data_IF_011648246008
#
_entry.id   IF_011648246008
#
_cell.length_a   1.000
_cell.length_b   1.000
_cell.length_c   1.000
_cell.angle_alpha   90.00
_cell.angle_beta   90.00
_cell.angle_gamma   90.00
#
_symmetry.space_group_name_H-M   'P 1'
#
loop_
_entity.id
_entity.type
_entity.pdbx_description
1 polymer ?
#
# COMPACT_ATOMS: atom_id res chain seq x y z
N UNK A 1 16.68 -25.81 18.05
CA UNK A 1 15.74 -25.60 17.98
C UNK A 1 16.51 -24.33 19.09
N UNK A 2 16.36 -23.03 18.46
CA UNK A 2 17.26 -21.94 19.15
C UNK A 2 16.38 -21.27 19.87
N UNK A 3 16.48 -21.20 21.72
CA UNK A 3 16.40 -20.48 22.37
C UNK A 3 17.01 -19.03 22.66
N UNK A 4 16.08 -18.67 22.04
CA UNK A 4 16.36 -16.58 22.70
C UNK A 4 16.37 -16.68 24.26
N UNK A 5 17.74 -16.41 24.58
CA UNK A 5 17.50 -15.66 25.59
C UNK A 5 16.68 -14.32 26.42
N UNK A 6 16.18 -14.96 27.16
CA UNK A 6 15.45 -13.72 27.83
C UNK A 6 16.79 -13.01 27.96
N UNK A 7 15.68 -11.95 27.86
CA UNK A 7 17.03 -10.46 27.65
C UNK A 7 16.16 -10.17 29.03
N UNK A 8 17.35 -10.55 30.28
CA UNK A 8 16.69 -9.57 31.40
C UNK A 8 17.20 -8.45 31.31
N UNK A 9 15.51 -7.34 31.14
CA UNK A 9 15.23 -6.40 31.07
C UNK A 9 15.64 -5.86 32.57
N UNK A 10 16.26 -4.84 33.26
CA UNK A 10 16.43 -5.02 34.13
C UNK A 10 15.39 -3.30 34.12
N UNK A 11 14.74 -3.52 35.04
CA UNK A 11 14.08 -2.22 35.63
C UNK A 11 13.98 -0.86 35.25
N UNK A 12 15.34 -0.93 35.97
CA UNK A 12 16.23 0.86 35.14
C UNK A 12 16.42 0.79 33.59
N UNK A 13 16.37 0.24 32.90
CA UNK A 13 16.74 0.27 31.18
C UNK A 13 15.78 1.04 30.51
N UNK A 14 15.77 2.56 30.37
CA UNK A 14 14.95 3.10 29.89
C UNK A 14 15.16 3.14 28.38
N UNK A 15 13.61 2.28 28.02
CA UNK A 15 13.36 2.32 26.63
C UNK A 15 13.11 3.36 25.76
N UNK A 16 14.27 3.84 25.06
CA UNK A 16 13.95 4.98 24.25
C UNK A 16 13.31 4.62 22.85
N UNK A 17 12.07 4.96 22.01
CA UNK A 17 11.97 5.16 20.84
C UNK A 17 12.29 5.97 20.26
N UNK A 18 12.74 5.63 18.50
CA UNK A 18 13.36 6.05 17.60
C UNK A 18 12.19 6.92 16.75
N UNK A 19 11.75 7.93 17.75
CA UNK A 19 10.14 8.28 16.83
C UNK A 19 10.48 9.28 15.95
N UNK A 20 11.44 9.74 15.80
CA UNK A 20 11.73 10.29 14.39
C UNK A 20 11.92 9.65 13.22
N UNK A 21 12.99 8.52 13.52
CA UNK A 21 12.62 7.14 12.14
C UNK A 21 11.57 6.78 11.93
N UNK A 22 10.53 6.60 13.06
CA UNK A 22 9.68 5.97 12.83
C UNK A 22 8.38 6.88 11.32
N UNK A 23 8.70 8.39 12.16
CA UNK A 23 7.88 9.45 11.66
C UNK A 23 8.02 9.02 10.22
N UNK A 24 9.44 9.49 9.86
CA UNK A 24 10.37 9.46 8.45
C UNK A 24 9.82 8.20 7.26
N UNK A 25 9.99 7.30 8.42
CA UNK A 25 9.72 6.05 7.41
C UNK A 25 7.99 5.66 6.90
N UNK A 26 7.21 6.17 7.98
CA UNK A 26 5.52 6.43 7.55
C UNK A 26 5.36 7.87 6.20
N UNK A 27 6.41 8.49 6.67
CA UNK A 27 6.30 9.42 6.04
C UNK A 27 6.39 8.75 4.08
N UNK A 28 7.71 8.08 4.35
CA UNK A 28 8.24 7.68 2.88
C UNK A 28 7.34 6.92 2.60
N UNK A 29 6.45 5.83 3.21
CA UNK A 29 5.46 5.06 2.68
C UNK A 29 4.20 5.81 2.07
N UNK A 30 3.90 6.59 2.89
CA UNK A 30 3.08 7.66 2.00
C UNK A 30 3.13 7.92 0.74
N UNK A 31 4.17 8.79 0.87
CA UNK A 31 4.70 9.30 -0.25
C UNK A 31 5.14 8.12 -1.23
N UNK A 32 5.50 7.18 -1.31
CA UNK A 32 6.10 5.86 -2.01
C UNK A 32 4.26 5.63 -2.63
N UNK A 33 3.36 5.23 -1.64
CA UNK A 33 2.11 4.67 -2.30
C UNK A 33 1.74 5.62 -3.06
N UNK A 34 1.17 7.25 -3.14
CA UNK A 34 1.07 8.02 -3.37
C UNK A 34 1.27 7.97 -4.53
N UNK A 35 3.11 7.80 -5.15
CA UNK A 35 3.36 7.68 -6.58
C UNK A 35 2.71 6.70 -7.10
N UNK A 36 3.22 5.48 -6.36
CA UNK A 36 2.73 3.81 -6.93
C UNK A 36 0.75 3.97 -7.44
N UNK A 37 -0.13 4.65 -6.75
CA UNK A 37 -1.49 4.34 -6.55
C UNK A 37 -1.29 5.09 -8.31
N UNK A 38 -0.53 6.24 -8.40
CA UNK A 38 -0.85 7.70 -9.38
C UNK A 38 -0.44 6.95 -10.69
N UNK A 39 0.88 6.49 -10.72
CA UNK A 39 1.40 5.42 -11.93
C UNK A 39 0.49 4.32 -12.18
N UNK A 40 -0.09 3.49 -10.74
CA UNK A 40 -0.84 2.27 -11.46
C UNK A 40 -2.34 2.77 -12.39
N UNK A 41 -3.23 3.67 -11.59
CA UNK A 41 -3.75 4.17 -12.25
C UNK A 41 -3.93 5.17 -13.56
N UNK A 42 -3.11 5.61 -14.07
CA UNK A 42 -2.65 6.05 -15.14
C UNK A 42 -2.42 4.36 -15.72
N UNK A 43 -1.71 3.56 -15.84
CA UNK A 43 -1.87 2.37 -16.31
C UNK A 43 -2.51 1.08 -16.84
N UNK A 44 -3.58 1.34 -15.85
CA UNK A 44 -4.21 0.97 -15.95
C UNK A 44 -5.78 1.38 -16.49
N UNK A 45 -5.69 2.56 -17.07
CA UNK A 45 -6.40 3.57 -17.51
C UNK A 45 -5.67 2.85 -18.86
N UNK A 46 -5.29 2.66 -19.10
CA UNK A 46 -4.25 2.63 -20.66
C UNK A 46 -4.76 1.16 -20.93
N UNK A 47 -4.18 0.15 -19.90
CA UNK A 47 -5.17 -1.01 -20.15
C UNK A 47 -6.36 -1.29 -20.28
N UNK A 48 -7.25 -0.36 -19.68
CA UNK A 48 -8.88 -0.47 -20.01
C UNK A 48 -9.20 0.13 -21.59
N UNK A 49 -8.42 1.30 -21.54
CA UNK A 49 -8.64 1.64 -23.25
C UNK A 49 -7.64 0.62 -24.37
N UNK A 50 -7.48 0.23 -24.15
CA UNK A 50 -6.97 -1.11 -24.88
C UNK A 50 -7.84 -2.25 -24.98
N UNK A 51 -7.83 -2.83 -23.85
CA UNK A 51 -9.25 -3.64 -23.83
C UNK A 51 -10.63 -2.91 -24.65
N UNK A 52 -10.66 -1.78 -24.61
CA UNK A 52 -12.04 -0.91 -25.09
C UNK A 52 -12.15 -1.41 -26.37
N UNK A 53 -10.85 -0.51 -26.89
CA UNK A 53 -10.84 -0.32 -28.16
C UNK A 53 -9.85 -1.34 -28.91
N UNK A 54 -9.57 -2.04 -28.58
CA UNK A 54 -9.29 -3.12 -29.36
C UNK A 54 -10.16 -4.35 -29.76
N UNK A 55 -11.51 -3.89 -29.00
CA UNK A 55 -13.01 -4.22 -29.51
C UNK A 55 -12.69 -3.88 -31.39
N UNK A 56 -12.61 -5.07 -32.13
CA UNK A 56 -12.28 -5.08 -33.28
C UNK A 56 -13.34 -4.36 -33.98
N UNK A 57 -13.44 -2.99 -34.60
CA UNK A 57 -14.07 -2.83 -36.07
C UNK A 57 -13.43 -2.86 -37.17
N UNK A 58 -12.55 -4.35 -36.36
CA UNK A 58 -11.67 -4.44 -37.72
C UNK A 58 -12.35 -5.26 -38.82
N UNK A 59 -12.90 -5.35 -40.32
CA UNK A 59 -13.53 -5.83 -41.72
C UNK A 59 -12.81 -6.23 -42.31
N UNK A 60 -12.30 -7.45 -42.41
CA UNK A 60 -10.87 -7.76 -43.15
C UNK A 60 -11.56 -7.99 -44.81
N UNK A 61 -11.03 -7.71 -45.32
CA UNK A 61 -11.28 -8.30 -46.72
C UNK A 61 -11.24 -9.68 -47.01
N UNK A 62 -11.64 -10.63 -46.36
CA UNK A 62 -11.65 -12.38 -46.83
C UNK A 62 -10.70 -13.70 -46.10
N UNK A 63 -10.65 -12.79 -44.93
CA UNK A 63 -10.43 -13.75 -43.41
C UNK A 63 -11.45 -13.29 -42.29
N UNK A 64 -12.12 -13.77 -41.67
CA UNK A 64 -13.11 -13.05 -40.30
C UNK A 64 -12.27 -12.55 -39.45
N UNK A 65 -12.18 -11.05 -39.08
CA UNK A 65 -11.77 -10.67 -38.08
C UNK A 65 -11.85 -11.22 -36.53
N UNK A 66 -13.25 -11.86 -36.35
CA UNK A 66 -13.79 -12.58 -35.13
C UNK A 66 -13.07 -13.17 -34.65
N UNK A 67 -11.81 -13.72 -34.82
CA UNK A 67 -11.65 -14.84 -34.00
C UNK A 67 -9.84 -14.31 -32.84
N UNK A 68 -9.52 -13.00 -33.15
CA UNK A 68 -8.26 -12.40 -32.30
C UNK A 68 -8.73 -12.19 -31.45
N UNK A 69 -9.86 -11.46 -30.94
CA UNK A 69 -10.41 -10.33 -30.24
C UNK A 69 -11.90 -10.45 -30.68
N UNK A 70 -12.68 -11.55 -29.40
CA UNK A 70 -13.82 -11.35 -29.25
C UNK A 70 -14.52 -11.38 -27.88
N UNK A 71 -15.77 -11.10 -28.02
CA UNK A 71 -16.18 -10.97 -26.39
C UNK A 71 -15.62 -11.83 -24.98
N UNK A 72 -15.78 -13.22 -25.67
CA UNK A 72 -15.18 -13.70 -24.72
C UNK A 72 -13.65 -13.86 -24.37
N UNK A 73 -12.60 -13.81 -25.39
CA UNK A 73 -11.55 -13.47 -25.06
C UNK A 73 -11.24 -11.81 -24.16
N UNK A 74 -12.57 -10.61 -24.20
CA UNK A 74 -11.93 -9.38 -23.43
C UNK A 74 -12.86 -9.53 -22.03
N UNK A 75 -13.63 -10.57 -21.77
CA UNK A 75 -14.41 -11.08 -20.73
C UNK A 75 -13.16 -11.93 -20.05
N UNK A 76 -12.67 -12.92 -20.78
CA UNK A 76 -11.71 -13.51 -19.71
C UNK A 76 -10.44 -12.99 -19.62
N UNK A 77 -9.72 -11.62 -19.87
CA UNK A 77 -9.00 -10.78 -20.01
C UNK A 77 -9.20 -9.60 -18.58
N UNK A 78 -10.90 -9.35 -18.54
CA UNK A 78 -11.09 -8.67 -17.50
C UNK A 78 -11.19 -9.70 -16.28
N UNK A 79 -11.53 -11.04 -16.08
CA UNK A 79 -11.56 -11.94 -14.68
C UNK A 79 -10.39 -11.82 -14.27
N UNK A 80 -9.43 -12.01 -15.13
CA UNK A 80 -8.06 -12.27 -14.83
C UNK A 80 -7.38 -10.83 -14.52
N UNK A 81 -7.70 -9.78 -15.03
CA UNK A 81 -7.09 -8.73 -14.63
C UNK A 81 -7.76 -7.91 -13.71
N UNK A 82 -8.94 -7.89 -13.66
CA UNK A 82 -10.06 -7.08 -12.51
C UNK A 82 -9.58 -7.45 -10.91
N UNK A 83 -9.13 -8.84 -10.44
CA UNK A 83 -8.50 -9.00 -9.37
C UNK A 83 -7.18 -8.89 -9.19
N UNK A 84 -6.62 -8.67 -9.82
CA UNK A 84 -4.89 -8.05 -10.08
C UNK A 84 -5.10 -6.55 -9.51
N UNK A 85 -5.73 -5.90 -10.47
CA UNK A 85 -5.65 -4.86 -10.35
C UNK A 85 -6.23 -4.39 -8.66
N UNK A 86 -7.40 -5.06 -8.23
CA UNK A 86 -8.29 -4.91 -7.06
C UNK A 86 -7.41 -5.08 -5.52
N UNK A 87 -6.54 -6.28 -5.47
CA UNK A 87 -5.40 -6.43 -5.29
C UNK A 87 -4.01 -5.35 -4.42
N UNK A 88 -4.25 -4.78 -5.99
CA UNK A 88 -3.21 -3.56 -5.80
C UNK A 88 -3.49 -2.43 -4.99
N UNK A 89 -4.88 -2.27 -5.63
CA UNK A 89 -5.11 -1.08 -4.90
C UNK A 89 -5.52 -1.57 -3.01
N UNK A 90 -5.96 -2.60 -3.41
CA UNK A 90 -6.49 -3.11 -1.34
C UNK A 90 -4.82 -2.90 -0.78
N UNK A 91 -3.94 -3.31 -1.72
CA UNK A 91 -2.25 -3.37 -1.11
C UNK A 91 -1.55 -1.49 -1.10
N UNK A 92 -1.95 -0.88 -1.31
CA UNK A 92 -1.84 0.58 -1.22
C UNK A 92 -2.85 1.08 -0.28
N UNK A 93 -4.54 0.61 0.09
CA UNK A 93 -5.00 1.09 1.21
C UNK A 93 -4.54 0.81 2.67
N UNK A 94 -3.70 -0.66 2.54
CA UNK A 94 -2.93 -1.37 3.51
C UNK A 94 -1.89 -0.51 4.04
N UNK A 95 -1.20 -0.60 3.18
CA UNK A 95 0.56 0.04 3.18
C UNK A 95 0.00 1.96 3.73
N UNK A 96 -1.33 2.77 3.29
CA UNK A 96 -1.46 3.55 4.13
C UNK A 96 -1.70 3.73 5.64
N UNK A 97 -3.17 2.51 5.83
CA UNK A 97 -3.24 2.65 6.96
C UNK A 97 -2.30 2.48 7.96
N UNK A 98 -1.32 1.39 7.90
CA UNK A 98 -0.09 0.78 8.40
C UNK A 98 0.67 2.09 8.50
N UNK A 99 1.25 3.24 7.88
CA UNK A 99 2.15 4.63 7.77
C UNK A 99 1.29 5.21 8.64
N UNK A 100 -0.59 5.82 8.82
CA UNK A 100 -0.84 6.07 9.57
C UNK A 100 -0.59 5.80 11.47
N UNK A 101 -1.21 4.45 11.43
CA UNK A 101 -0.83 3.90 12.60
C UNK A 101 0.74 3.60 13.27
N UNK A 102 1.53 4.48 12.46
CA UNK A 102 2.97 4.27 12.70
C UNK A 102 3.32 5.78 13.76
N UNK A 103 2.46 6.86 12.49
CA UNK A 103 2.51 8.62 13.30
C UNK A 103 1.73 8.10 14.33
N UNK A 104 0.44 8.03 14.47
CA UNK A 104 -0.23 7.68 15.55
C UNK A 104 0.16 7.29 16.85
N UNK A 105 1.15 5.94 16.50
CA UNK A 105 2.21 5.04 17.48
C UNK A 105 2.62 6.32 17.86
N UNK A 106 3.62 7.29 17.16
CA UNK A 106 4.61 8.18 17.65
C UNK A 106 3.53 8.98 18.29
N UNK A 107 2.64 9.55 18.03
CA UNK A 107 1.99 10.77 18.71
C UNK A 107 1.91 10.50 20.43
N UNK A 108 1.39 9.61 20.32
CA UNK A 108 0.69 8.38 21.92
C UNK A 108 2.07 8.68 22.46
N UNK A 109 2.94 8.30 21.80
CA UNK A 109 4.39 7.80 22.93
C UNK A 109 4.91 9.12 23.59
N UNK A 110 4.72 10.28 22.28
CA UNK A 110 5.17 12.00 22.84
C UNK A 110 4.56 12.48 23.75
N UNK A 111 2.90 11.89 23.60
CA UNK A 111 2.14 12.53 24.80
C UNK A 111 2.35 12.20 26.04
N UNK A 112 2.19 10.76 26.03
CA UNK A 112 2.34 10.11 27.07
C UNK A 112 3.81 10.48 27.97
N UNK A 113 4.92 10.92 27.17
CA UNK A 113 6.17 11.08 27.54
C UNK A 113 5.79 12.31 28.59
N UNK A 114 5.35 13.82 27.85
CA UNK A 114 5.12 14.80 28.11
C UNK A 114 4.26 14.85 28.71
N UNK A 115 3.19 13.87 29.42
CA UNK A 115 2.35 13.39 30.69
C UNK A 115 3.38 13.38 31.83
N UNK A 116 4.13 12.31 31.79
CA UNK A 116 5.13 11.93 32.31
C UNK A 116 5.92 12.98 33.10
N UNK A 117 6.61 13.57 32.36
CA UNK A 117 7.35 14.71 32.76
C UNK A 117 6.83 15.58 33.13
N UNK A 118 5.55 16.06 32.76
CA UNK A 118 4.95 17.29 33.80
C UNK A 118 4.50 16.77 35.12
N UNK A 119 3.79 15.44 35.36
CA UNK A 119 3.68 15.27 36.75
C UNK A 119 4.80 15.19 37.49
N UNK A 120 5.95 14.78 37.13
CA UNK A 120 7.01 14.95 38.08
C UNK A 120 7.73 16.40 38.40
N UNK A 121 6.67 17.43 37.52
CA UNK A 121 7.47 18.86 37.69
C UNK A 121 6.65 19.59 38.66
N UNK A 122 5.76 19.12 39.21
CA UNK A 122 4.54 19.47 39.81
C UNK A 122 4.59 18.85 41.40
N UNK A 123 5.66 18.37 41.69
CA UNK A 123 5.51 17.63 42.94
C UNK A 123 7.15 18.31 43.16
#
# INVERSE_FOLDING_TARGET
>A
MVRVKDTDIDSTDVISYPLTTIREVANEILTTVKNARTKHGSSWSIIQQYMTACAPTYKPLGVSPSLMWNDNVQTHMQDVLNPHEKRLTDSYDWLEKFANALLDMANEVEATDTQVANTYKTE
#
